data_IF_120173170333
#
_entry.id   IF_120173170333
#
_cell.length_a   1.000
_cell.length_b   1.000
_cell.length_c   1.000
_cell.angle_alpha   90.00
_cell.angle_beta   90.00
_cell.angle_gamma   90.00
#
_symmetry.space_group_name_H-M   'P 1'
#
loop_
_entity.id
_entity.type
_entity.pdbx_description
1 polymer ?
#
# COMPACT_ATOMS: atom_id res chain seq x y z
N UNK A 1 46.90 6.78 -42.27
CA UNK A 1 47.40 6.55 -40.88
C UNK A 1 46.47 7.94 -40.16
N UNK A 2 45.56 7.48 -39.42
CA UNK A 2 44.59 8.87 -38.68
C UNK A 2 44.66 7.70 -37.60
N UNK A 3 45.04 9.05 -36.23
CA UNK A 3 45.29 8.48 -34.95
C UNK A 3 44.43 8.72 -34.76
N UNK A 4 44.19 7.69 -33.76
CA UNK A 4 42.67 7.04 -33.02
C UNK A 4 42.86 8.04 -31.53
N UNK A 5 42.16 8.89 -31.09
CA UNK A 5 42.40 9.82 -30.12
C UNK A 5 41.74 9.41 -29.48
N UNK A 6 42.26 8.71 -28.40
CA UNK A 6 42.36 7.89 -27.30
C UNK A 6 41.65 9.23 -26.34
N UNK A 7 40.05 8.66 -25.92
CA UNK A 7 39.35 9.41 -25.36
C UNK A 7 39.85 9.06 -23.58
N UNK A 8 39.81 10.59 -23.21
CA UNK A 8 40.41 9.64 -21.65
C UNK A 8 39.60 9.32 -20.99
N UNK A 9 39.21 8.21 -20.26
CA UNK A 9 38.19 7.72 -19.18
C UNK A 9 38.47 8.76 -18.00
N UNK A 10 37.97 9.71 -17.90
CA UNK A 10 37.93 10.71 -17.02
C UNK A 10 37.87 10.43 -16.11
N UNK A 11 37.49 9.61 -14.77
CA UNK A 11 37.64 9.40 -13.76
C UNK A 11 36.37 10.40 -13.52
N UNK A 12 34.99 9.65 -13.43
CA UNK A 12 34.13 10.47 -12.81
C UNK A 12 34.67 10.22 -10.99
N UNK A 13 34.10 11.22 -10.68
CA UNK A 13 35.05 11.26 -8.96
C UNK A 13 34.69 10.23 -8.17
N UNK A 14 35.66 9.86 -7.53
CA UNK A 14 35.39 8.75 -6.63
C UNK A 14 34.09 8.99 -6.01
N UNK A 15 34.15 10.19 -5.44
CA UNK A 15 32.95 10.48 -4.40
C UNK A 15 30.91 10.17 -5.27
N UNK A 16 31.41 10.20 -6.32
CA UNK A 16 30.00 10.34 -7.29
C UNK A 16 30.00 8.38 -7.17
N UNK A 17 30.72 7.83 -7.54
CA UNK A 17 30.97 6.30 -7.34
C UNK A 17 30.32 5.82 -5.74
N UNK A 18 31.07 6.46 -4.74
CA UNK A 18 30.45 5.95 -3.51
C UNK A 18 28.63 6.33 -2.68
N UNK A 19 28.85 7.90 -3.53
CA UNK A 19 27.20 8.13 -3.28
C UNK A 19 26.01 7.15 -4.19
N UNK A 20 26.75 7.02 -5.50
CA UNK A 20 25.78 6.16 -6.03
C UNK A 20 25.81 4.85 -5.50
N UNK A 21 26.99 4.24 -5.24
CA UNK A 21 26.63 2.56 -4.27
C UNK A 21 25.63 3.09 -2.92
N UNK A 22 25.97 4.32 -1.68
CA UNK A 22 25.06 4.52 -0.87
C UNK A 22 23.62 4.18 -1.14
N UNK A 23 23.19 5.01 -1.82
CA UNK A 23 21.85 5.17 -2.33
C UNK A 23 21.15 4.20 -2.74
N UNK A 24 22.00 3.69 -3.68
CA UNK A 24 21.32 2.33 -4.41
C UNK A 24 21.58 1.19 -3.45
N UNK A 25 22.21 0.96 -2.73
CA UNK A 25 22.32 -0.24 -1.83
C UNK A 25 20.95 0.58 -0.18
N UNK A 26 20.56 1.54 -0.04
CA UNK A 26 19.56 1.81 0.62
C UNK A 26 18.47 0.84 -0.38
N UNK A 27 18.31 1.14 -1.61
CA UNK A 27 17.19 0.94 -2.11
C UNK A 27 17.05 -0.50 -2.42
N UNK A 28 17.97 -1.36 -2.47
CA UNK A 28 18.39 -2.56 -1.71
C UNK A 28 17.09 -3.26 -1.06
N UNK A 29 16.72 -2.61 0.08
CA UNK A 29 15.78 -2.83 0.89
C UNK A 29 14.40 -3.07 0.21
N UNK A 30 13.97 -2.24 -0.80
CA UNK A 30 12.85 -2.68 -1.23
C UNK A 30 12.47 -3.94 -1.85
N UNK A 31 13.30 -5.06 -1.87
CA UNK A 31 13.64 -6.37 -2.06
C UNK A 31 13.28 -6.89 -0.73
N UNK A 32 13.18 -6.64 0.03
CA UNK A 32 13.32 -7.56 1.78
C UNK A 32 11.69 -8.30 1.67
N UNK A 33 10.84 -7.23 1.69
CA UNK A 33 9.31 -7.20 1.35
C UNK A 33 8.76 -8.60 0.45
N UNK A 34 9.11 -8.29 -0.65
CA UNK A 34 8.89 -9.07 -1.91
C UNK A 34 9.64 -9.97 -1.41
N UNK A 35 10.80 -10.62 -1.04
CA UNK A 35 11.99 -11.98 -1.24
C UNK A 35 11.12 -12.43 0.23
N UNK A 36 10.74 -12.09 1.22
CA UNK A 36 9.92 -12.51 1.99
C UNK A 36 8.71 -13.30 1.91
N UNK A 37 7.77 -12.63 0.87
CA UNK A 37 6.94 -12.97 0.32
C UNK A 37 6.62 -14.20 -0.71
N UNK A 38 7.80 -14.14 -1.46
CA UNK A 38 8.30 -14.99 -2.36
C UNK A 38 9.21 -16.29 -1.81
N UNK A 39 9.64 -16.12 -0.67
CA UNK A 39 10.52 -17.35 0.18
C UNK A 39 9.23 -17.77 0.55
N UNK A 40 8.19 -17.09 1.62
CA UNK A 40 6.73 -18.34 1.49
C UNK A 40 6.13 -18.99 0.64
N UNK A 41 5.56 -18.61 -0.33
CA UNK A 41 4.77 -19.07 -1.24
C UNK A 41 5.51 -20.37 -1.54
N UNK A 42 7.01 -19.85 -1.94
CA UNK A 42 8.21 -21.42 -2.61
C UNK A 42 8.22 -21.98 -1.54
N UNK A 43 8.33 -22.48 -0.26
CA UNK A 43 8.48 -22.78 0.67
C UNK A 43 7.37 -23.70 1.13
N UNK A 44 6.10 -23.28 1.08
CA UNK A 44 5.49 -23.60 1.41
C UNK A 44 4.66 -24.93 1.10
N UNK A 45 3.80 -26.02 1.20
CA UNK A 45 3.14 -25.22 2.52
C UNK A 45 3.93 -25.63 3.73
N UNK A 46 3.64 -24.98 5.03
CA UNK A 46 4.17 -24.85 5.86
C UNK A 46 3.40 -25.60 6.86
N UNK A 47 3.87 -25.91 8.03
CA UNK A 47 3.01 -25.84 9.64
C UNK A 47 2.74 -24.55 10.17
N UNK A 48 1.75 -24.61 10.65
CA UNK A 48 1.50 -23.18 11.26
C UNK A 48 2.43 -22.44 11.50
N UNK A 49 3.23 -23.03 12.72
CA UNK A 49 4.13 -22.17 14.06
C UNK A 49 5.20 -21.62 12.76
N UNK A 50 5.58 -22.37 11.70
CA UNK A 50 6.67 -22.02 10.87
C UNK A 50 5.99 -20.81 10.04
N UNK A 51 4.65 -20.69 9.30
CA UNK A 51 4.33 -19.83 8.90
C UNK A 51 4.13 -18.32 9.65
N UNK A 52 4.04 -18.46 10.81
CA UNK A 52 3.90 -17.03 11.71
C UNK A 52 5.56 -16.75 11.70
N UNK A 53 6.90 -17.31 11.24
CA UNK A 53 8.04 -17.15 11.26
C UNK A 53 8.17 -15.97 10.41
N UNK A 54 7.44 -15.95 9.30
CA UNK A 54 7.34 -14.91 7.88
C UNK A 54 6.67 -13.62 8.44
N UNK A 55 6.29 -13.45 9.54
CA UNK A 55 5.86 -12.03 9.71
C UNK A 55 6.83 -11.26 10.22
N UNK A 56 7.89 -12.10 11.31
CA UNK A 56 8.42 -11.36 11.42
C UNK A 56 9.74 -10.31 10.93
N UNK A 57 9.72 -10.43 9.53
CA UNK A 57 10.45 -9.36 8.55
C UNK A 57 9.54 -8.22 8.49
N UNK A 58 8.22 -8.59 8.52
CA UNK A 58 7.50 -7.28 8.13
C UNK A 58 7.31 -6.70 9.42
N UNK A 59 6.94 -7.30 10.76
CA UNK A 59 7.09 -6.16 11.98
C UNK A 59 8.36 -5.60 12.23
N UNK A 60 9.31 -6.24 11.55
CA UNK A 60 10.47 -5.65 11.83
C UNK A 60 10.69 -4.18 11.11
N UNK A 61 10.37 -4.28 10.11
CA UNK A 61 9.74 -2.91 8.46
C UNK A 61 8.93 -2.03 9.59
N UNK A 62 7.77 -2.26 9.95
CA UNK A 62 6.93 -1.84 10.61
C UNK A 62 7.66 -0.91 11.59
N UNK A 63 8.16 -1.88 12.71
CA UNK A 63 9.00 -1.06 13.46
C UNK A 63 9.69 -0.16 13.38
N UNK A 64 10.86 -0.20 12.54
CA UNK A 64 11.66 0.82 11.78
C UNK A 64 11.27 1.78 11.15
N UNK A 65 9.98 1.44 10.49
CA UNK A 65 9.51 2.41 10.24
C UNK A 65 8.72 3.67 10.74
N UNK A 66 8.24 3.27 12.23
CA UNK A 66 8.04 4.07 13.20
C UNK A 66 8.87 4.67 13.90
N UNK A 67 10.40 4.45 13.62
CA UNK A 67 11.28 5.31 14.44
C UNK A 67 11.93 6.36 13.95
N UNK A 68 12.41 7.33 14.45
CA UNK A 68 12.97 8.52 14.19
C UNK A 68 14.41 8.16 12.99
N UNK A 69 14.26 7.76 12.20
CA UNK A 69 15.23 7.29 11.20
C UNK A 69 14.75 7.92 9.95
N UNK A 70 15.72 9.31 10.05
CA UNK A 70 15.49 10.30 9.07
C UNK A 70 16.25 10.25 7.73
N UNK A 71 15.43 10.16 6.79
CA UNK A 71 16.25 10.59 5.32
C UNK A 71 15.39 11.87 4.56
N UNK A 72 16.94 13.18 4.69
CA UNK A 72 16.09 14.44 4.20
C UNK A 72 17.06 14.85 3.25
N UNK A 73 17.97 13.98 2.56
CA UNK A 73 19.53 14.18 1.11
C UNK A 73 18.21 14.79 0.17
N UNK A 74 18.79 15.70 -0.13
CA UNK A 74 18.99 15.63 -1.69
C UNK A 74 19.51 15.05 -2.64
N UNK A 75 18.89 14.24 -4.16
CA UNK A 75 19.43 13.59 -4.76
C UNK A 75 20.27 14.01 -5.52
N UNK A 76 21.50 13.47 -5.68
CA UNK A 76 22.85 13.92 -6.56
C UNK A 76 22.42 14.39 -7.87
N UNK A 77 22.24 15.26 -8.70
CA UNK A 77 21.51 15.33 -10.03
C UNK A 77 22.65 13.97 -11.11
N UNK A 78 23.26 13.71 -10.79
CA UNK A 78 24.39 12.76 -11.57
C UNK A 78 24.26 11.49 -11.54
N UNK A 79 23.73 10.87 -10.77
CA UNK A 79 23.07 9.46 -10.61
C UNK A 79 22.47 8.53 -11.57
N UNK A 80 23.67 7.56 -12.16
CA UNK A 80 22.56 6.96 -13.37
C UNK A 80 21.59 6.28 -13.01
N UNK A 81 20.63 5.92 -14.06
CA UNK A 81 19.38 5.55 -14.22
C UNK A 81 19.64 3.98 -14.21
N UNK A 82 20.67 3.55 -14.82
CA UNK A 82 20.23 1.79 -14.97
C UNK A 82 20.39 0.87 -13.66
N UNK A 83 21.01 1.30 -12.66
CA UNK A 83 20.89 0.02 -11.40
C UNK A 83 19.83 0.29 -10.87
N UNK A 84 18.67 1.92 -10.83
CA UNK A 84 17.74 1.88 -10.34
C UNK A 84 16.15 1.56 -11.56
N UNK A 85 16.62 1.65 -12.58
CA UNK A 85 15.78 1.21 -13.40
C UNK A 85 15.88 -0.76 -13.75
N UNK A 86 17.27 -1.29 -12.92
CA UNK A 86 17.18 -2.53 -13.05
C UNK A 86 15.88 -2.86 -11.99
N UNK A 87 16.19 -2.58 -10.96
CA UNK A 87 15.56 -2.52 -9.19
C UNK A 87 14.39 -3.14 -9.62
N UNK A 88 13.54 -1.73 -10.53
CA UNK A 88 12.17 -1.70 -10.68
C UNK A 88 11.86 -3.03 -11.40
N UNK A 89 12.86 -3.34 -12.25
CA UNK A 89 12.24 -4.79 -13.12
C UNK A 89 12.86 -5.72 -12.52
N UNK A 90 13.45 -6.11 -11.89
CA UNK A 90 13.68 -7.16 -10.51
C UNK A 90 12.37 -7.29 -9.58
N UNK A 91 11.90 -5.79 -8.95
CA UNK A 91 10.39 -6.35 -8.48
C UNK A 91 9.25 -6.46 -9.47
N UNK A 92 9.21 -6.33 -10.59
CA UNK A 92 8.04 -7.02 -11.61
C UNK A 92 8.57 -8.31 -11.53
N UNK A 93 9.84 -8.46 -11.87
CA UNK A 93 9.51 -10.11 -12.03
C UNK A 93 9.46 -10.47 -10.85
N UNK A 94 9.99 -10.14 -9.24
CA UNK A 94 9.71 -11.31 -7.99
C UNK A 94 8.33 -11.45 -7.84
N UNK A 95 7.64 -10.36 -8.50
CA UNK A 95 5.96 -9.81 -8.30
C UNK A 95 5.59 -11.26 -9.27
N UNK A 96 5.61 -11.22 -10.53
CA UNK A 96 5.15 -12.48 -11.22
C UNK A 96 5.04 -13.77 -10.46
N UNK A 97 6.72 -14.11 -9.90
CA UNK A 97 7.36 -15.47 -9.34
C UNK A 97 6.22 -15.39 -8.10
N UNK A 98 5.37 -14.57 -7.24
CA UNK A 98 5.18 -14.57 -6.15
C UNK A 98 3.64 -14.79 -6.76
N UNK A 99 3.01 -14.65 -7.82
CA UNK A 99 1.83 -14.49 -8.18
C UNK A 99 1.62 -16.19 -8.51
N UNK A 100 3.00 -16.81 -8.95
CA UNK A 100 2.88 -18.33 -9.59
C UNK A 100 3.01 -19.18 -8.41
N UNK A 101 3.93 -18.65 -7.32
CA UNK A 101 3.96 -19.59 -6.26
C UNK A 101 2.52 -19.55 -5.38
N UNK A 102 1.64 -18.24 -5.55
CA UNK A 102 0.47 -18.32 -4.97
C UNK A 102 -0.29 -19.33 -5.23
N UNK A 103 -0.77 -19.62 -6.98
CA UNK A 103 -1.59 -20.48 -7.56
C UNK A 103 -0.84 -21.66 -7.22
N UNK A 104 0.66 -22.19 -7.18
CA UNK A 104 0.93 -23.16 -7.06
C UNK A 104 0.48 -23.62 -5.47
N UNK A 105 0.55 -22.66 -4.68
CA UNK A 105 0.25 -22.99 -3.01
C UNK A 105 -1.31 -23.17 -2.66
N UNK A 106 -2.35 -22.58 -3.42
CA UNK A 106 -3.56 -23.09 -3.09
C UNK A 106 -4.34 -23.92 -4.44
N UNK A 107 -3.14 -24.56 -5.03
CA UNK A 107 -3.36 -25.86 -5.50
C UNK A 107 -3.50 -27.21 -4.74
N UNK A 108 -2.84 -27.24 -3.41
CA UNK A 108 -1.80 -28.05 -2.40
C UNK A 108 -2.70 -27.95 -1.08
N UNK A 109 -3.30 -26.70 -0.94
CA UNK A 109 -4.02 -26.06 0.64
C UNK A 109 -5.40 -25.85 0.84
N UNK A 110 -6.32 -26.54 1.75
CA UNK A 110 -7.40 -25.87 1.83
C UNK A 110 -7.52 -24.57 2.06
N UNK A 111 -8.38 -23.76 2.09
CA UNK A 111 -9.15 -22.16 2.38
C UNK A 111 -8.61 -21.89 4.11
N UNK A 112 -8.75 -22.72 4.87
CA UNK A 112 -8.83 -22.71 6.29
C UNK A 112 -7.37 -23.12 6.76
N UNK A 113 -6.24 -23.01 6.00
CA UNK A 113 -5.41 -23.23 6.88
C UNK A 113 -4.63 -22.10 7.41
N UNK A 114 -3.23 -21.81 8.22
CA UNK A 114 -2.43 -20.78 8.93
C UNK A 114 -1.80 -20.24 7.21
N UNK A 115 -1.26 -21.25 6.58
CA UNK A 115 -1.08 -20.55 4.82
C UNK A 115 -2.11 -19.69 4.38
N UNK A 116 -3.15 -20.06 3.96
CA UNK A 116 -4.29 -19.41 3.52
C UNK A 116 -4.31 -17.82 4.38
N UNK A 117 -4.16 -17.60 5.83
CA UNK A 117 -4.27 -16.42 6.44
C UNK A 117 -3.10 -15.67 6.23
N UNK A 118 -1.96 -16.31 6.33
CA UNK A 118 -0.67 -15.98 5.85
C UNK A 118 -0.57 -15.09 4.62
N UNK A 119 -1.21 -15.45 3.76
CA UNK A 119 -1.26 -15.24 2.14
C UNK A 119 -1.53 -13.51 2.30
N UNK A 120 -2.83 -13.67 2.89
CA UNK A 120 -3.53 -12.21 3.06
C UNK A 120 -2.82 -10.97 3.50
N UNK A 121 -1.37 -11.37 4.29
CA UNK A 121 -1.06 -10.59 5.01
C UNK A 121 0.17 -10.64 4.04
N UNK A 122 0.82 -11.54 3.72
CA UNK A 122 2.51 -11.21 2.81
C UNK A 122 2.28 -11.06 1.53
N UNK A 123 1.63 -11.82 0.86
CA UNK A 123 0.97 -11.40 -1.01
C UNK A 123 0.20 -10.75 -0.81
N UNK A 124 -0.85 -10.12 0.06
CA UNK A 124 -1.71 -9.47 -0.16
C UNK A 124 -0.94 -7.93 0.40
N UNK A 125 0.25 -8.21 1.26
CA UNK A 125 1.06 -7.09 1.77
C UNK A 125 1.93 -6.46 0.36
N UNK A 126 2.51 -7.18 -0.06
CA UNK A 126 3.53 -7.68 -1.42
C UNK A 126 2.79 -6.90 -2.49
N UNK A 127 1.59 -7.88 -2.92
CA UNK A 127 0.54 -7.14 -4.06
C UNK A 127 0.67 -5.37 -4.06
N UNK A 128 0.67 -4.87 -2.99
CA UNK A 128 0.24 -3.56 -2.27
C UNK A 128 2.01 -2.88 -2.31
N UNK A 129 2.87 -3.33 -2.35
CA UNK A 129 4.33 -2.84 -2.62
C UNK A 129 4.42 -2.59 -4.13
N UNK A 130 3.92 -3.85 -5.36
CA UNK A 130 3.61 -3.72 -6.07
C UNK A 130 2.83 -2.87 -6.89
N UNK A 131 2.58 -2.19 -6.86
CA UNK A 131 1.61 -1.18 -6.60
C UNK A 131 2.61 0.30 -6.87
N UNK A 132 3.27 0.10 -6.13
CA UNK A 132 4.04 1.39 -5.71
C UNK A 132 5.49 1.23 -7.13
N UNK A 133 5.37 -0.30 -7.21
CA UNK A 133 6.25 -1.01 -8.56
C UNK A 133 5.88 -0.09 -9.43
N UNK A 134 4.28 -0.27 -9.81
CA UNK A 134 3.89 -0.22 -10.79
C UNK A 134 3.48 1.17 -11.33
N UNK A 135 3.05 2.03 -9.87
CA UNK A 135 3.22 3.45 -10.37
C UNK A 135 4.55 4.18 -10.25
N UNK A 136 5.46 3.82 -10.18
CA UNK A 136 6.78 4.22 -10.83
C UNK A 136 6.76 4.56 -12.27
N UNK A 137 6.66 2.60 -13.05
CA UNK A 137 6.58 2.47 -14.15
C UNK A 137 5.81 3.30 -15.17
N UNK A 138 4.44 3.63 -14.66
CA UNK A 138 3.40 4.76 -15.26
C UNK A 138 3.84 5.81 -16.04
N UNK A 139 4.62 6.21 -14.80
CA UNK A 139 4.95 7.88 -14.83
C UNK A 139 6.07 7.99 -16.18
N UNK A 140 7.19 6.90 -15.72
CA UNK A 140 8.15 6.71 -16.96
C UNK A 140 7.68 6.81 -18.56
N UNK A 141 8.79 7.46 -19.22
CA UNK A 141 8.93 8.07 -20.48
C UNK A 141 8.83 6.78 -21.86
N UNK A 142 9.13 5.90 -21.20
CA UNK A 142 8.89 4.44 -22.35
C UNK A 142 7.66 3.80 -22.19
N UNK A 143 7.13 3.24 -23.58
CA UNK A 143 5.70 2.40 -23.38
C UNK A 143 5.73 1.26 -23.24
N UNK A 144 6.86 0.62 -23.24
CA UNK A 144 7.42 -0.90 -22.54
C UNK A 144 7.00 -0.95 -20.85
N UNK A 145 7.83 0.19 -20.42
CA UNK A 145 7.82 0.90 -18.81
C UNK A 145 6.37 0.58 -18.71
N UNK A 146 5.60 1.65 -19.25
CA UNK A 146 4.18 2.32 -18.89
C UNK A 146 2.88 0.45 -18.93
N UNK A 147 3.92 -0.52 -20.04
CA UNK A 147 2.92 -1.54 -20.68
C UNK A 147 3.31 -2.49 -19.48
N UNK A 148 4.03 -2.84 -18.47
CA UNK A 148 4.86 -3.15 -17.43
C UNK A 148 3.99 -2.89 -15.93
N UNK A 149 4.26 -1.25 -15.92
CA UNK A 149 3.15 -1.09 -14.87
C UNK A 149 1.60 -1.21 -14.99
N UNK A 150 1.01 -1.27 -16.14
CA UNK A 150 -0.01 -1.83 -16.43
C UNK A 150 -0.70 -3.11 -16.24
N UNK A 151 0.96 -3.67 -16.69
CA UNK A 151 0.20 -5.36 -16.09
C UNK A 151 0.32 -5.38 -14.89
N UNK A 152 0.78 -4.92 -14.10
CA UNK A 152 0.86 -4.83 -12.92
C UNK A 152 -0.34 -4.87 -12.08
N UNK A 153 -0.71 -3.46 -12.69
CA UNK A 153 -2.47 -3.06 -11.89
C UNK A 153 -3.04 -4.07 -12.55
N UNK A 154 -3.03 -4.62 -13.50
CA UNK A 154 -4.15 -5.90 -13.65
C UNK A 154 -3.98 -7.15 -12.85
N UNK A 155 -3.00 -7.13 -12.16
CA UNK A 155 -2.25 -8.40 -11.25
C UNK A 155 -3.61 -8.12 -10.05
N UNK A 156 -3.62 -6.82 -9.69
CA UNK A 156 -4.69 -6.74 -8.37
C UNK A 156 -5.78 -5.93 -8.76
N UNK A 157 -6.51 -6.39 -10.28
CA UNK A 157 -7.79 -5.96 -10.73
C UNK A 157 -7.77 -4.15 -10.47
N UNK A 158 -6.75 -3.40 -10.54
CA UNK A 158 -6.92 -2.21 -10.46
C UNK A 158 -6.33 -1.28 -11.51
N UNK A 159 -6.53 -2.14 -12.71
CA UNK A 159 -5.93 -1.08 -14.01
C UNK A 159 -6.29 0.40 -14.30
N UNK A 160 -7.16 0.78 -14.10
CA UNK A 160 -7.92 1.53 -14.29
C UNK A 160 -7.13 2.97 -13.62
N UNK A 161 -6.54 2.66 -12.25
CA UNK A 161 -5.55 3.31 -11.55
C UNK A 161 -4.66 4.11 -12.51
N UNK A 162 -4.14 3.20 -13.99
CA UNK A 162 -3.29 3.99 -14.47
C UNK A 162 -3.56 5.31 -15.17
N UNK A 163 -5.01 5.42 -15.43
CA UNK A 163 -5.71 6.38 -16.62
C UNK A 163 -6.33 7.49 -15.42
N UNK A 164 -6.76 7.45 -13.92
CA UNK A 164 -7.26 8.16 -13.03
C UNK A 164 -6.08 8.80 -12.38
N UNK A 165 -5.17 7.94 -12.13
CA UNK A 165 -4.06 8.58 -11.59
C UNK A 165 -3.09 9.80 -12.67
N UNK A 166 -3.06 9.38 -13.59
CA UNK A 166 -1.93 10.26 -14.79
C UNK A 166 -3.21 11.48 -15.54
N UNK A 167 -4.53 11.06 -15.59
CA UNK A 167 -4.82 11.93 -16.36
C UNK A 167 -6.03 13.05 -15.47
N UNK A 168 -5.94 12.40 -14.00
CA UNK A 168 -7.42 12.43 -13.24
C UNK A 168 -6.50 13.22 -12.36
N UNK A 169 -5.95 12.40 -11.17
CA UNK A 169 -6.02 12.75 -9.49
C UNK A 169 -4.32 13.69 -9.70
N UNK A 170 -3.18 13.43 -10.67
CA UNK A 170 -1.99 14.17 -10.71
C UNK A 170 -2.99 16.21 -11.15
N UNK A 171 -3.14 15.84 -11.81
CA UNK A 171 -4.14 17.29 -12.49
C UNK A 171 -5.03 18.12 -11.46
N UNK A 172 -5.97 17.41 -10.63
CA UNK A 172 -6.92 17.69 -9.73
C UNK A 172 -6.68 17.38 -8.45
N UNK A 173 -5.55 17.21 -7.86
CA UNK A 173 -5.17 16.76 -6.83
C UNK A 173 -5.37 17.76 -5.74
N UNK A 174 -6.14 17.56 -4.52
CA UNK A 174 -6.31 18.74 -3.98
C UNK A 174 -7.37 19.58 -3.93
N UNK A 175 -8.48 18.96 -5.37
CA UNK A 175 -9.35 19.81 -5.53
C UNK A 175 -10.70 18.99 -5.27
N UNK A 176 -12.32 19.58 -5.37
CA UNK A 176 -13.59 18.68 -5.18
C UNK A 176 -13.65 17.07 -6.06
N UNK A 177 -12.81 17.84 -7.12
CA UNK A 177 -13.02 17.28 -8.60
C UNK A 177 -12.01 15.96 -8.44
N UNK A 178 -11.21 15.56 -7.14
CA UNK A 178 -10.18 14.71 -7.28
C UNK A 178 -11.11 13.57 -6.16
N UNK A 179 -11.48 11.83 -6.95
CA UNK A 179 -12.21 11.43 -5.93
C UNK A 179 -11.20 10.80 -5.04
N UNK A 180 -9.81 10.93 -5.22
CA UNK A 180 -8.64 10.29 -4.81
C UNK A 180 -8.06 11.25 -3.27
N UNK A 181 -8.79 12.61 -3.61
CA UNK A 181 -8.37 13.05 -2.61
C UNK A 181 -9.16 13.23 -0.96
N UNK A 182 -8.44 13.26 0.04
CA UNK A 182 -9.68 12.54 1.44
C UNK A 182 -9.74 14.08 1.64
N UNK A 183 -10.81 13.84 2.37
CA UNK A 183 -11.46 15.66 2.84
C UNK A 183 -11.30 15.69 4.45
N UNK A 184 -11.03 17.01 4.68
CA UNK A 184 -10.84 17.42 5.97
C UNK A 184 -11.90 16.24 6.77
N UNK A 185 -11.66 15.75 8.03
CA UNK A 185 -12.73 15.08 9.45
C UNK A 185 -12.88 13.96 8.57
N UNK A 186 -12.73 13.34 7.36
CA UNK A 186 -13.30 12.33 6.87
C UNK A 186 -12.38 10.89 7.34
N UNK A 187 -13.54 10.13 7.32
CA UNK A 187 -12.78 8.42 8.41
C UNK A 187 -12.63 7.93 6.70
N UNK A 188 -11.12 7.22 7.10
CA UNK A 188 -10.79 6.17 6.06
C UNK A 188 -12.03 5.36 5.95
N UNK A 189 -12.63 4.74 6.32
CA UNK A 189 -13.76 4.01 5.85
C UNK A 189 -15.08 4.50 4.38
N UNK A 190 -15.43 6.09 5.24
CA UNK A 190 -16.02 7.11 4.55
C UNK A 190 -15.26 7.21 3.09
N UNK A 191 -13.77 7.21 3.08
CA UNK A 191 -12.85 8.02 2.43
C UNK A 191 -12.95 6.54 0.99
N UNK A 192 -13.03 5.47 1.79
CA UNK A 192 -12.83 4.28 1.09
C UNK A 192 -14.21 3.39 0.32
N UNK A 193 -15.54 3.78 0.86
CA UNK A 193 -16.41 3.64 0.12
C UNK A 193 -16.37 4.71 -1.02
N UNK A 194 -15.74 6.10 -0.90
CA UNK A 194 -16.53 6.98 -2.23
C UNK A 194 -15.05 6.99 -3.13
N UNK A 195 -13.73 6.85 -2.24
CA UNK A 195 -12.62 7.11 -3.44
C UNK A 195 -12.70 5.70 -4.42
N UNK A 196 -13.13 4.47 -4.13
CA UNK A 196 -12.83 3.16 -5.14
C UNK A 196 -14.16 3.35 -6.73
N UNK A 197 -15.39 3.22 -6.72
CA UNK A 197 -16.16 3.59 -7.34
C UNK A 197 -16.10 4.90 -7.95
N UNK A 198 -15.76 5.95 -6.98
CA UNK A 198 -15.45 7.05 -8.06
C UNK A 198 -14.35 7.44 -8.80
N UNK A 199 -13.34 7.13 -8.35
CA UNK A 199 -12.15 6.75 -9.68
C UNK A 199 -12.30 5.91 -10.66
N UNK A 200 -13.12 4.64 -10.12
CA UNK A 200 -13.25 3.76 -11.72
C UNK A 200 -14.04 4.49 -12.79
N UNK A 201 -15.66 5.28 -12.22
CA UNK A 201 -16.27 6.23 -13.15
C UNK A 201 -15.35 7.51 -13.51
N UNK A 202 -14.38 7.91 -12.89
CA UNK A 202 -13.54 9.19 -13.68
C UNK A 202 -12.79 8.61 -14.23
N UNK A 203 -11.92 7.70 -14.23
CA UNK A 203 -11.32 6.88 -15.08
C UNK A 203 -11.87 6.44 -16.43
N UNK A 204 -12.84 5.89 -16.44
CA UNK A 204 -13.72 5.87 -17.39
C UNK A 204 -14.63 6.69 -18.18
N UNK A 205 -14.54 8.04 -17.60
CA UNK A 205 -15.41 9.56 -18.31
C UNK A 205 -14.12 9.47 -19.19
N UNK A 206 -12.88 9.66 -18.71
CA UNK A 206 -11.46 10.07 -19.29
C UNK A 206 -11.23 9.46 -20.64
N UNK A 207 -11.48 7.96 -20.32
CA UNK A 207 -11.08 7.60 -21.56
C UNK A 207 -12.26 7.57 -22.53
N UNK A 208 -13.60 7.73 -22.34
CA UNK A 208 -14.45 8.32 -23.13
C UNK A 208 -14.25 9.31 -23.73
N UNK A 209 -14.09 10.47 -22.69
CA UNK A 209 -13.42 12.45 -23.41
C UNK A 209 -12.06 11.61 -24.64
N UNK A 210 -11.43 11.20 -23.96
CA UNK A 210 -10.32 11.16 -24.87
C UNK A 210 -10.94 9.91 -26.75
N UNK A 211 -11.73 9.17 -26.34
CA UNK A 211 -12.33 8.76 -27.71
C UNK A 211 -13.94 8.80 -28.46
N UNK A 212 -13.36 10.79 -27.95
CA UNK A 212 -14.24 11.96 -28.78
C UNK A 212 -15.88 11.94 -28.00
N UNK A 213 -16.43 11.39 -27.31
CA UNK A 213 -17.53 11.47 -26.56
C UNK A 213 -17.19 11.21 -24.83
N UNK A 214 -17.98 11.93 -24.15
CA UNK A 214 -17.95 12.23 -22.83
C UNK A 214 -19.06 11.21 -22.31
N UNK A 215 -19.94 11.72 -23.02
CA UNK A 215 -21.16 10.36 -22.58
C UNK A 215 -21.02 9.12 -23.15
N UNK A 216 -20.30 8.25 -24.25
CA UNK A 216 -20.24 7.28 -24.84
C UNK A 216 -20.49 6.44 -24.21
N UNK A 217 -21.81 5.64 -25.12
CA UNK A 217 -22.25 4.48 -25.07
C UNK A 217 -21.60 3.31 -24.82
N UNK A 218 -22.31 2.36 -24.34
CA UNK A 218 -21.40 0.76 -24.05
C UNK A 218 -21.74 0.47 -25.76
N UNK A 219 -22.78 0.61 -26.04
CA UNK A 219 -22.90 -0.12 -27.30
C UNK A 219 -21.75 0.69 -28.66
N UNK A 220 -20.90 1.65 -28.75
CA UNK A 220 -20.28 2.52 -29.21
C UNK A 220 -19.04 1.45 -29.60
N UNK A 221 -18.61 1.11 -31.16
CA UNK A 221 -17.79 0.22 -31.30
C UNK A 221 -16.24 1.23 -30.77
N UNK A 222 -16.18 2.55 -30.44
CA UNK A 222 -14.97 3.24 -30.29
C UNK A 222 -14.37 2.27 -28.65
N UNK A 223 -15.72 2.12 -27.93
CA UNK A 223 -15.29 1.43 -26.40
C UNK A 223 -14.65 0.62 -26.23
N UNK A 224 -13.92 -0.43 -27.68
CA UNK A 224 -12.93 -1.56 -28.08
C UNK A 224 -11.44 -0.35 -27.36
N UNK A 225 -11.34 0.78 -27.89
CA UNK A 225 -10.45 1.48 -27.77
C UNK A 225 -10.26 2.23 -26.17
N UNK A 226 -10.94 1.95 -25.40
CA UNK A 226 -11.25 1.98 -24.02
C UNK A 226 -10.58 1.52 -22.93
N UNK A 227 -9.25 2.20 -22.58
CA UNK A 227 -8.13 1.79 -21.72
C UNK A 227 -8.94 0.50 -20.33
N UNK A 228 -9.59 1.09 -19.86
CA UNK A 228 -10.04 0.88 -18.80
C UNK A 228 -11.05 -0.57 -18.94
N UNK A 229 -11.95 -0.25 -20.51
CA UNK A 229 -12.14 -1.72 -20.24
C UNK A 229 -11.20 -2.56 -21.05
N UNK A 230 -10.47 -2.69 -21.53
CA UNK A 230 -8.92 -3.11 -21.95
C UNK A 230 -8.30 -3.70 -20.73
N UNK A 231 -7.80 -2.98 -19.31
CA UNK A 231 -7.57 -3.64 -18.27
C UNK A 231 -8.31 -4.49 -17.57
N UNK A 232 -9.88 -3.96 -17.80
CA UNK A 232 -10.63 -4.93 -17.02
C UNK A 232 -10.95 -6.34 -17.34
N UNK A 233 -11.00 -5.96 -18.58
CA UNK A 233 -10.44 -7.95 -20.11
C UNK A 233 -8.98 -8.64 -19.21
N UNK A 234 -7.93 -7.67 -19.65
CA UNK A 234 -7.26 -8.71 -18.97
C UNK A 234 -6.63 -8.84 -17.63
N UNK A 235 -7.38 -8.42 -16.97
CA UNK A 235 -7.20 -8.22 -15.38
C UNK A 235 -8.13 -9.61 -15.04
N UNK A 236 -9.25 -9.76 -15.50
CA UNK A 236 -10.36 -10.56 -15.25
C UNK A 236 -10.29 -12.02 -15.99
N UNK A 237 -9.69 -11.85 -17.12
CA UNK A 237 -9.28 -12.60 -18.31
C UNK A 237 -8.63 -13.27 -17.32
N UNK A 238 -7.56 -13.25 -17.13
CA UNK A 238 -6.78 -13.63 -15.53
C UNK A 238 -6.87 -14.37 -14.81
N UNK A 239 -8.36 -13.41 -13.64
CA UNK A 239 -8.57 -14.12 -12.66
C UNK A 239 -9.77 -15.77 -13.38
N UNK A 240 -10.62 -15.16 -14.42
CA UNK A 240 -11.16 -16.46 -14.57
C UNK A 240 -10.40 -17.85 -15.49
N UNK A 241 -9.17 -17.16 -15.63
CA UNK A 241 -8.43 -18.14 -16.31
C UNK A 241 -8.01 -19.17 -15.09
N UNK A 242 -7.84 -18.42 -13.88
CA UNK A 242 -7.19 -19.17 -12.86
C UNK A 242 -8.37 -20.14 -12.45
N UNK A 243 -9.13 -19.53 -12.36
CA UNK A 243 -10.67 -20.15 -11.38
C UNK A 243 -10.71 -21.37 -12.65
N UNK A 244 -10.82 -21.59 -14.25
CA UNK A 244 -10.93 -22.76 -14.86
C UNK A 244 -9.48 -23.94 -15.07
N UNK A 245 -8.40 -22.58 -15.16
CA UNK A 245 -7.33 -24.46 -14.64
C UNK A 245 -6.89 -24.91 -13.30
N UNK A 246 -7.10 -23.72 -12.28
CA UNK A 246 -6.59 -24.39 -10.88
C UNK A 246 -7.65 -24.30 -9.56
N UNK A 247 -8.76 -24.18 -9.86
CA UNK A 247 -10.42 -23.89 -9.67
C UNK A 247 -10.74 -23.15 -8.49
N UNK A 248 -11.84 -23.11 -7.87
CA UNK A 248 -12.23 -21.71 -7.29
C UNK A 248 -11.66 -21.13 -5.77
N UNK A 249 -10.78 -22.19 -4.90
CA UNK A 249 -9.46 -21.82 -4.17
C UNK A 249 -8.43 -20.90 -4.32
N UNK A 250 -7.74 -21.04 -5.73
CA UNK A 250 -6.77 -20.15 -6.48
C UNK A 250 -7.50 -18.91 -6.14
N UNK A 251 -8.55 -18.64 -7.58
CA UNK A 251 -9.45 -17.96 -7.80
C UNK A 251 -9.94 -16.74 -6.83
N UNK A 252 -10.29 -17.48 -5.60
CA UNK A 252 -10.58 -16.49 -4.14
C UNK A 252 -9.37 -16.19 -3.78
N UNK A 253 -8.05 -16.75 -3.65
CA UNK A 253 -6.97 -16.36 -3.10
C UNK A 253 -6.66 -15.04 -3.97
N UNK A 254 -6.44 -15.47 -5.28
CA UNK A 254 -6.16 -13.85 -6.30
C UNK A 254 -6.84 -12.83 -6.17
N UNK A 255 -8.30 -13.11 -6.00
CA UNK A 255 -9.04 -11.94 -5.51
C UNK A 255 -8.62 -11.24 -4.16
N UNK A 256 -8.67 -11.61 -3.27
CA UNK A 256 -8.22 -11.44 -1.87
C UNK A 256 -6.69 -11.00 -1.99
N UNK A 257 -5.91 -11.14 -2.62
CA UNK A 257 -4.69 -10.78 -2.55
C UNK A 257 -4.82 -9.25 -3.19
N UNK A 258 -5.91 -9.16 -4.41
CA UNK A 258 -5.90 -8.03 -5.12
C UNK A 258 -6.76 -7.11 -4.10
N UNK A 259 -7.78 -7.38 -3.41
CA UNK A 259 -8.33 -6.73 -2.63
C UNK A 259 -7.75 -6.29 -1.51
N UNK A 260 -6.97 -7.00 -0.66
CA UNK A 260 -5.53 -6.63 -0.14
C UNK A 260 -4.89 -5.40 -0.91
N UNK A 261 -4.11 -5.09 -1.88
CA UNK A 261 -3.59 -4.11 -2.24
C UNK A 261 -3.87 -3.20 -2.86
N UNK A 262 -5.37 -2.81 -3.00
CA UNK A 262 -6.21 -2.08 -3.46
C UNK A 262 -6.56 -1.16 -2.06
N UNK A 263 -6.85 -1.74 -0.81
CA UNK A 263 -7.00 -1.16 0.39
C UNK A 263 -5.66 -0.72 1.03
N UNK A 264 -4.46 -1.24 0.84
CA UNK A 264 -3.20 -0.68 1.02
C UNK A 264 -3.25 0.76 0.16
N UNK A 265 -2.95 0.65 -1.18
CA UNK A 265 -3.47 1.61 -1.74
C UNK A 265 -4.59 2.77 -1.52
N UNK A 266 -5.12 2.58 -1.43
CA UNK A 266 -5.91 3.98 -0.91
C UNK A 266 -6.00 3.92 0.46
N UNK A 267 -5.11 3.44 1.41
CA UNK A 267 -5.04 3.95 2.58
C UNK A 267 -3.58 5.10 2.81
N UNK A 268 -2.79 4.56 1.51
CA UNK A 268 -1.58 5.59 1.21
C UNK A 268 -2.26 6.89 0.58
N UNK A 269 -2.98 6.70 -0.35
CA UNK A 269 -3.77 8.42 -0.75
C UNK A 269 -4.41 8.35 0.09
N UNK A 270 -5.13 7.88 0.82
CA UNK A 270 -6.02 8.72 2.18
C UNK A 270 -5.21 9.71 2.99
N UNK A 271 -3.56 8.88 3.45
CA UNK A 271 -2.77 9.88 4.22
C UNK A 271 -2.21 10.93 3.61
N UNK A 272 -1.91 10.91 2.49
CA UNK A 272 -0.96 11.51 1.96
C UNK A 272 -1.60 12.67 1.12
N UNK A 273 -2.98 12.96 1.02
CA UNK A 273 -4.04 13.80 0.51
C UNK A 273 -5.07 14.44 1.94
N UNK A 274 -4.87 14.04 2.92
CA UNK A 274 -5.68 13.94 3.97
C UNK A 274 -5.31 15.67 4.44
N UNK A 275 -7.40 16.00 4.67
CA UNK A 275 -7.61 17.45 5.20
C UNK A 275 -7.06 18.27 4.10
N UNK A 276 -6.30 18.25 2.93
CA UNK A 276 -5.60 19.52 2.49
C UNK A 276 -6.73 20.30 1.29
N UNK A 277 -6.31 21.01 1.02
CA UNK A 277 -6.98 21.48 0.07
C UNK A 277 -6.01 22.96 -0.99
N UNK A 278 -6.07 22.38 -2.26
CA UNK A 278 -5.29 23.34 -3.03
C UNK A 278 -5.66 24.13 -3.18
N UNK A 279 -4.44 25.11 -3.65
CA UNK A 279 -5.20 26.68 -3.85
C UNK A 279 -4.36 26.77 -5.34
N UNK A 280 -5.29 27.54 -6.36
CA UNK A 280 -4.92 27.72 -7.69
C UNK A 280 -4.97 26.26 -8.86
N UNK A 281 -4.23 26.60 -9.83
CA UNK A 281 -4.46 25.62 -10.79
C UNK A 281 -2.67 24.95 -10.59
N UNK A 282 -1.84 25.35 -10.42
CA UNK A 282 -0.47 24.83 -10.77
C UNK A 282 -0.50 23.55 -8.98
N UNK A 283 -0.01 22.75 -8.65
CA UNK A 283 0.22 21.63 -7.51
C UNK A 283 1.46 22.57 -7.07
N UNK A 284 1.13 22.74 -5.66
CA UNK A 284 2.69 22.86 -4.60
C UNK A 284 2.78 21.83 -3.47
N UNK A 285 3.66 22.23 -3.15
CA UNK A 285 4.86 21.07 -1.56
C UNK A 285 3.59 20.88 -0.81
N UNK A 286 2.63 21.86 -0.58
CA UNK A 286 1.83 21.96 0.46
C UNK A 286 0.37 21.50 0.30
N UNK A 287 0.52 20.35 -0.57
CA UNK A 287 -0.83 19.93 -1.62
C UNK A 287 -0.39 18.40 -1.27
N UNK A 288 -0.18 18.14 -1.14
CA UNK A 288 0.20 16.77 -0.69
C UNK A 288 1.41 16.42 0.82
N UNK A 289 1.49 15.15 1.26
CA UNK A 289 2.07 15.13 2.78
C UNK A 289 3.43 14.63 2.19
N UNK A 290 4.28 14.57 3.02
CA UNK A 290 5.79 13.98 3.00
C UNK A 290 5.84 13.38 4.17
N UNK A 291 7.25 12.58 4.11
CA UNK A 291 7.57 11.77 5.51
C UNK A 291 9.40 11.74 5.21
N UNK A 292 9.92 11.98 6.19
CA UNK A 292 11.38 11.81 6.50
C UNK A 292 11.89 10.03 6.52
N UNK A 293 10.56 9.40 7.09
CA UNK A 293 10.94 7.93 7.24
C UNK A 293 12.28 7.83 6.05
N UNK A 294 13.18 6.70 7.00
CA UNK A 294 14.23 6.23 6.14
C UNK A 294 13.55 5.08 5.59
N UNK A 295 13.07 4.29 6.11
CA UNK A 295 12.65 2.91 5.30
C UNK A 295 11.64 3.08 4.44
N UNK A 296 10.51 4.17 4.70
CA UNK A 296 9.67 4.63 3.79
C UNK A 296 10.40 5.14 2.38
N UNK A 297 10.98 6.26 2.22
CA UNK A 297 12.55 6.49 1.04
C UNK A 297 13.12 5.60 0.05
N UNK A 298 13.82 4.44 1.07
CA UNK A 298 14.38 3.23 0.54
C UNK A 298 13.19 2.17 0.16
N UNK A 299 12.70 1.84 1.19
CA UNK A 299 12.17 0.22 0.91
C UNK A 299 10.68 0.86 -0.06
N UNK A 300 10.37 1.67 -0.06
CA UNK A 300 8.66 2.10 -1.10
C UNK A 300 9.41 2.74 -2.22
N UNK A 301 10.60 2.55 -2.67
CA UNK A 301 11.13 3.63 -4.14
C UNK A 301 10.57 4.85 -4.54
N UNK A 302 11.33 5.68 -3.06
CA UNK A 302 11.38 6.90 -3.02
C UNK A 302 10.04 8.03 -2.71
N UNK A 303 8.84 7.14 -2.29
CA UNK A 303 7.86 7.25 -1.61
C UNK A 303 7.30 8.36 -0.92
N UNK A 304 7.76 8.68 -0.05
CA UNK A 304 8.10 9.50 1.01
C UNK A 304 8.57 11.02 0.51
N UNK A 305 8.84 11.15 -0.87
CA UNK A 305 8.75 12.80 -1.31
C UNK A 305 7.94 12.88 -2.46
N UNK A 306 6.57 12.51 -2.02
CA UNK A 306 5.16 12.30 -2.57
C UNK A 306 4.79 13.78 -2.79
N UNK A 307 5.12 15.20 -2.55
CA UNK A 307 5.18 16.68 -2.67
C UNK A 307 5.79 16.69 -4.16
N UNK A 308 7.57 16.20 -4.40
CA UNK A 308 7.98 16.19 -5.23
C UNK A 308 7.59 15.67 -6.64
N UNK A 309 6.79 14.27 -6.29
CA UNK A 309 6.19 13.06 -7.25
C UNK A 309 5.10 14.34 -7.94
N UNK A 310 4.03 14.78 -7.31
CA UNK A 310 3.34 15.48 -7.83
C UNK A 310 3.77 17.01 -8.96
N UNK A 311 4.50 17.83 -7.89
CA UNK A 311 5.28 19.06 -8.83
C UNK A 311 5.92 18.24 -10.10
N UNK A 312 6.68 17.20 -10.45
CA UNK A 312 7.31 16.73 -11.10
C UNK A 312 6.88 15.20 -11.53
N UNK A 313 6.28 14.36 -11.93
CA UNK A 313 6.01 13.28 -12.12
C UNK A 313 6.71 12.29 -12.43
N UNK A 314 7.16 12.78 -13.75
CA UNK A 314 8.08 12.26 -14.47
C UNK A 314 9.18 11.21 -13.88
N UNK A 315 9.75 12.05 -12.67
CA UNK A 315 11.07 12.47 -12.01
C UNK A 315 11.45 10.91 -11.42
N UNK A 316 12.61 10.08 -12.01
CA UNK A 316 12.71 8.43 -11.30
C UNK A 316 12.66 9.20 -9.80
N UNK A 317 12.34 8.08 -9.23
CA UNK A 317 12.34 8.03 -7.79
C UNK A 317 13.55 7.71 -7.15
N UNK A 318 15.29 7.94 -7.91
CA UNK A 318 15.89 8.07 -6.96
C UNK A 318 16.58 9.72 -6.86
N UNK A 319 15.70 10.58 -8.15
CA UNK A 319 15.66 12.07 -8.09
C UNK A 319 15.02 12.78 -7.46
N UNK A 320 13.78 11.67 -6.73
CA UNK A 320 13.14 12.78 -5.90
C UNK A 320 13.62 13.63 -5.42
N UNK A 321 13.19 14.96 -4.91
CA UNK A 321 13.55 16.12 -4.06
C UNK A 321 12.78 16.24 -2.81
N UNK A 322 13.94 16.76 -2.12
CA UNK A 322 12.93 17.02 0.04
C UNK A 322 11.94 18.36 -0.70
N UNK A 323 11.06 18.62 -0.08
CA UNK A 323 9.91 19.75 -0.71
C UNK A 323 9.92 20.49 0.61
N UNK A 324 10.61 21.47 1.35
CA UNK A 324 9.94 22.29 2.82
C UNK A 324 8.79 22.33 2.82
N UNK A 325 7.63 23.08 1.94
CA UNK A 325 6.73 23.57 2.24
C UNK A 325 5.19 22.49 2.05
N UNK A 326 5.80 20.99 2.03
CA UNK A 326 4.82 19.54 2.45
C UNK A 326 4.71 19.49 4.07
N UNK A 327 3.58 19.46 4.18
CA UNK A 327 3.22 18.71 6.02
C UNK A 327 4.23 17.59 6.40
N UNK A 328 4.35 17.29 7.13
CA UNK A 328 5.14 15.50 7.88
C UNK A 328 4.12 15.17 8.33
N UNK A 329 4.03 13.62 8.00
CA UNK A 329 3.64 12.62 8.33
C UNK A 329 4.38 11.92 9.74
N UNK A 330 3.86 12.03 10.88
CA UNK A 330 4.25 11.51 11.97
C UNK A 330 5.37 10.44 12.18
N UNK A 331 5.27 9.09 11.30
CA UNK A 331 5.75 8.05 10.75
C UNK A 331 6.08 8.05 9.50
N UNK A 332 6.51 6.56 8.90
CA UNK A 332 6.74 6.20 7.42
C UNK A 332 5.54 5.47 7.62
N UNK A 333 5.42 5.35 6.24
CA UNK A 333 3.86 4.52 5.60
C UNK A 333 3.35 3.17 6.05
N UNK A 334 4.52 2.76 6.16
CA UNK A 334 4.50 1.08 6.69
C UNK A 334 3.37 1.49 7.85
N UNK A 335 3.88 1.88 8.70
CA UNK A 335 3.12 2.19 10.06
C UNK A 335 2.44 2.94 10.28
N UNK A 336 2.11 3.89 9.41
CA UNK A 336 1.07 4.51 8.96
C UNK A 336 -0.54 4.20 8.13
N UNK A 337 -0.13 3.35 7.76
CA UNK A 337 -1.30 2.41 7.02
C UNK A 337 -1.74 1.24 8.23
N UNK A 338 -0.71 1.04 9.02
CA UNK A 338 -1.29 0.63 10.48
C UNK A 338 -2.41 1.06 11.02
N UNK A 339 -1.85 2.34 11.45
CA UNK A 339 -2.67 3.44 12.21
C UNK A 339 -3.83 3.95 11.48
N UNK A 340 -4.21 4.09 10.33
CA UNK A 340 -4.77 4.38 9.56
C UNK A 340 -5.89 3.43 9.87
N UNK A 341 -5.74 2.02 9.50
CA UNK A 341 -6.59 1.41 8.80
C UNK A 341 -6.46 0.75 10.88
N UNK A 342 -6.45 0.53 11.83
CA UNK A 342 -6.48 0.17 13.01
C UNK A 342 -7.18 1.38 14.06
N UNK A 343 -6.11 2.49 13.63
CA UNK A 343 -6.65 3.93 14.54
C UNK A 343 -7.11 4.76 14.29
N UNK A 344 -7.50 4.64 12.90
CA UNK A 344 -7.97 6.23 12.31
C UNK A 344 -8.18 7.57 12.62
N UNK A 345 -8.96 7.39 14.31
CA UNK A 345 -9.32 8.52 14.90
C UNK A 345 -7.78 9.10 15.54
N UNK A 346 -6.83 8.52 16.22
CA UNK A 346 -5.50 8.63 16.09
C UNK A 346 -5.20 9.43 15.29
N UNK A 347 -4.76 8.92 13.49
CA UNK A 347 -4.24 9.47 12.91
C UNK A 347 -4.92 11.17 12.39
N UNK A 348 -6.11 11.27 12.50
CA UNK A 348 -7.09 12.31 12.50
C UNK A 348 -6.52 13.46 13.44
N UNK A 349 -6.57 13.22 14.69
CA UNK A 349 -5.84 13.90 15.39
C UNK A 349 -4.53 14.57 14.99
N UNK A 350 -3.31 13.87 15.02
CA UNK A 350 -2.47 13.97 14.34
C UNK A 350 -2.65 15.10 13.33
N UNK A 351 -2.81 14.25 12.00
CA UNK A 351 -3.36 14.96 11.34
C UNK A 351 -3.57 16.60 11.02
N UNK A 352 -5.03 16.58 12.13
CA UNK A 352 -5.36 18.10 12.59
C UNK A 352 -4.43 18.77 13.20
N UNK A 353 -3.84 18.42 13.92
CA UNK A 353 -2.99 19.48 14.67
C UNK A 353 -1.37 19.67 14.07
N UNK A 354 -0.70 19.02 13.06
CA UNK A 354 -0.13 19.53 11.80
C UNK A 354 -0.56 20.34 11.19
N UNK A 355 -1.93 20.38 10.37
CA UNK A 355 -2.54 21.18 9.17
C UNK A 355 -3.11 22.65 10.28
N UNK A 356 -3.15 22.05 11.46
CA UNK A 356 -3.31 23.35 12.29
C UNK A 356 -2.15 24.70 12.84
N UNK A 357 -0.86 23.27 12.83
CA UNK A 357 0.58 24.24 13.36
C UNK A 357 0.98 25.06 11.97
N UNK A 358 0.37 24.32 10.92
CA UNK A 358 1.01 24.72 9.42
C UNK A 358 0.14 26.12 8.78
N UNK A 359 -1.44 26.40 9.30
CA UNK A 359 -2.21 26.89 8.72
C UNK A 359 -2.79 26.42 7.09
N UNK A 360 -2.71 25.01 7.24
CA UNK A 360 -2.93 24.47 5.83
C UNK A 360 -4.12 23.97 5.95
N UNK A 361 -5.40 23.71 4.68
CA UNK A 361 -7.01 23.10 4.54
C UNK A 361 -7.62 24.02 4.76
N UNK A 362 -8.54 23.83 6.34
CA UNK A 362 -9.48 24.19 6.89
C UNK A 362 -8.65 25.58 7.62
N UNK A 363 -7.56 25.59 7.83
CA UNK A 363 -7.18 26.52 9.00
C UNK A 363 -6.46 27.68 8.39
N UNK A 364 -6.74 27.85 6.70
CA UNK A 364 -5.80 28.55 6.05
C UNK A 364 -6.71 30.19 6.07
N UNK A 365 -6.22 30.90 6.56
CA UNK A 365 -7.04 31.84 6.71
C UNK A 365 -7.03 33.22 5.24
N UNK A 366 -6.19 32.65 4.24
CA UNK A 366 -6.76 33.26 3.23
C UNK A 366 -7.37 32.85 2.11
N UNK A 367 -8.40 31.71 2.53
CA UNK A 367 -9.26 31.03 1.42
C UNK A 367 -11.00 31.94 1.58
N UNK A 368 -11.13 32.74 0.53
CA UNK A 368 -12.92 33.15 0.53
C UNK A 368 -13.31 32.26 1.05
N UNK A 369 -14.54 32.68 2.31
CA UNK A 369 -15.11 31.34 2.88
C UNK A 369 -16.39 31.49 2.13
N UNK A 370 -16.35 30.00 1.48
CA UNK A 370 -17.58 29.58 0.73
C UNK A 370 -18.43 28.56 2.12
N UNK A 371 -19.13 28.36 2.15
CA UNK A 371 -20.08 28.05 3.43
C UNK A 371 -19.05 27.17 4.29
N UNK A 372 -19.36 27.00 5.37
CA UNK A 372 -18.66 25.96 6.65
C UNK A 372 -19.59 24.66 6.09
N UNK A 373 -19.69 23.85 4.99
CA UNK A 373 -19.85 22.77 5.69
C UNK A 373 -19.40 22.25 7.55
N UNK A 374 -20.69 22.46 7.69
CA UNK A 374 -20.44 21.84 9.42
C UNK A 374 -19.74 20.80 9.62
N UNK A 375 -18.58 20.89 10.41
CA UNK A 375 -18.28 19.12 10.71
C UNK A 375 -19.76 18.45 10.68
N UNK A 376 -19.34 17.39 9.86
CA UNK A 376 -20.78 16.12 10.21
C UNK A 376 -20.35 16.52 11.78
N UNK A 377 -21.44 16.59 12.04
CA UNK A 377 -22.44 16.65 13.72
C UNK A 377 -20.65 15.61 14.02
N UNK A 378 -20.19 15.76 15.34
CA UNK A 378 -19.98 14.40 15.97
C UNK A 378 -21.64 13.98 16.78
N UNK A 379 -21.71 13.80 15.73
CA UNK A 379 -22.59 12.23 15.80
C UNK A 379 -21.34 11.56 16.24
N UNK A 380 -21.05 11.02 17.57
CA UNK A 380 -20.78 9.88 18.27
C UNK A 380 -21.18 9.33 17.58
N UNK A 381 -20.06 8.36 16.80
CA UNK A 381 -19.89 7.41 15.78
C UNK A 381 -21.53 6.67 15.87
N UNK A 382 -22.38 6.05 15.08
CA UNK A 382 -23.69 5.94 15.64
C UNK A 382 -22.91 4.63 15.86
N UNK A 383 -23.84 4.83 17.04
CA UNK A 383 -23.35 4.18 18.42
C UNK A 383 -23.07 2.46 17.73
N UNK A 384 -22.55 1.85 17.51
CA UNK A 384 -21.98 0.79 16.59
C UNK A 384 -23.43 -0.15 16.49
N UNK A 385 -23.87 -0.27 15.73
CA UNK A 385 -25.33 -0.88 15.95
C UNK A 385 -25.06 -2.66 16.48
N UNK A 386 -26.12 -1.70 18.32
CA UNK A 386 -25.41 -2.39 19.16
C UNK A 386 -26.03 -3.88 19.65
N UNK A 387 -25.36 -4.75 18.72
CA UNK A 387 -25.52 -6.23 19.26
C UNK A 387 -24.88 -6.16 20.79
N UNK A 388 -25.22 -6.74 21.39
CA UNK A 388 -25.38 -7.51 22.92
C UNK A 388 -23.62 -7.53 22.98
N UNK A 389 -22.89 -8.32 21.97
CA UNK A 389 -21.85 -8.47 22.03
C UNK A 389 -20.53 -7.29 21.66
N UNK A 390 -20.74 -6.42 20.95
CA UNK A 390 -20.38 -5.06 20.78
C UNK A 390 -20.25 -3.96 22.34
N UNK A 391 -20.86 -3.95 23.18
CA UNK A 391 -21.12 -3.37 24.27
C UNK A 391 -20.34 -4.12 25.04
N UNK A 392 -20.36 -5.62 25.29
CA UNK A 392 -19.68 -6.23 26.19
C UNK A 392 -18.20 -6.08 25.60
N UNK A 393 -17.98 -6.39 24.63
CA UNK A 393 -16.64 -5.83 23.73
C UNK A 393 -16.07 -4.77 24.41
N UNK A 394 -16.53 -3.83 24.34
CA UNK A 394 -15.87 -2.28 24.65
C UNK A 394 -15.99 -2.23 25.91
N UNK A 395 -16.73 -2.88 26.52
CA UNK A 395 -16.50 -2.86 28.29
C UNK A 395 -15.56 -3.70 28.99
N UNK A 396 -14.68 -4.34 27.87
CA UNK A 396 -13.49 -5.68 28.86
C UNK A 396 -12.93 -4.13 28.62
N UNK A 397 -11.76 -4.57 29.72
CA UNK A 397 -10.72 -3.69 29.84
C UNK A 397 -9.64 -3.98 28.51
N UNK A 398 -8.64 -3.28 28.58
CA UNK A 398 -7.78 -3.57 27.19
C UNK A 398 -7.21 -4.68 27.59
N UNK A 399 -6.55 -5.04 28.77
CA UNK A 399 -6.08 -6.36 28.71
C UNK A 399 -6.59 -7.23 28.49
N UNK A 400 -8.07 -7.71 28.83
CA UNK A 400 -9.26 -8.43 28.51
C UNK A 400 -9.68 -8.64 27.19
N UNK A 401 -9.29 -7.77 26.30
CA UNK A 401 -9.76 -7.67 24.90
C UNK A 401 -8.33 -7.81 24.30
N UNK A 402 -7.00 -7.85 24.71
CA UNK A 402 -5.77 -8.04 23.84
C UNK A 402 -5.85 -9.53 24.19
N UNK A 403 -6.35 -10.14 25.38
CA UNK A 403 -6.23 -11.85 26.05
C UNK A 403 -7.39 -12.27 24.85
N UNK A 404 -8.20 -11.73 24.36
CA UNK A 404 -9.38 -12.71 23.76
C UNK A 404 -9.13 -12.53 22.83
N UNK A 405 -8.33 -11.55 22.00
CA UNK A 405 -8.00 -11.36 20.39
C UNK A 405 -6.71 -12.29 20.55
N UNK A 406 -5.69 -12.53 21.43
CA UNK A 406 -4.52 -13.54 21.11
C UNK A 406 -4.88 -15.33 21.65
N UNK A 407 -5.74 -15.16 22.49
CA UNK A 407 -6.02 -16.45 22.67
C UNK A 407 -7.16 -17.08 21.61
N UNK A 408 -7.80 -16.15 21.09
CA UNK A 408 -8.88 -16.51 19.90
C UNK A 408 -8.05 -16.81 18.54
N UNK A 409 -7.16 -16.10 18.55
CA UNK A 409 -5.57 -16.63 17.62
C UNK A 409 -5.35 -17.60 17.58
N UNK A 410 -4.50 -18.26 19.19
CA UNK A 410 -4.29 -18.94 19.57
C UNK A 410 -5.24 -20.24 19.25
N UNK A 411 -6.40 -20.36 19.73
CA UNK A 411 -7.43 -21.27 19.61
C UNK A 411 -7.48 -21.41 18.04
N UNK A 412 -7.97 -20.46 17.30
CA UNK A 412 -7.98 -20.94 15.72
C UNK A 412 -6.58 -21.31 14.89
N UNK A 413 -5.64 -21.11 15.29
CA UNK A 413 -4.37 -21.37 14.66
C UNK A 413 -4.29 -23.29 15.52
N UNK A 414 -4.92 -23.47 16.40
CA UNK A 414 -4.81 -24.59 17.45
C UNK A 414 -5.61 -25.73 16.76
N UNK A 415 -6.91 -25.03 16.69
CA UNK A 415 -7.95 -26.52 15.66
C UNK A 415 -7.92 -25.93 14.33
N UNK A 416 -6.75 -25.48 13.51
CA UNK A 416 -6.26 -25.56 12.75
C UNK A 416 -5.02 -26.44 12.72
N UNK A 417 -4.52 -26.86 13.40
CA UNK A 417 -3.35 -27.68 13.56
C UNK A 417 -3.92 -29.06 13.88
N UNK A 418 -4.99 -29.26 14.55
CA UNK A 418 -5.58 -30.54 14.71
C UNK A 418 -6.37 -31.10 13.86
N UNK A 419 -6.90 -30.26 13.06
CA UNK A 419 -7.51 -30.42 11.71
C UNK A 419 -6.97 -31.22 10.81
N UNK A 420 -5.36 -30.14 10.50
CA UNK A 420 -4.17 -30.93 10.11
C UNK A 420 -3.64 -32.17 10.31
N UNK A 421 -3.63 -32.42 11.76
CA UNK A 421 -2.70 -33.38 12.21
C UNK A 421 -4.02 -34.88 12.43
N UNK A 422 -5.25 -34.97 11.22
CA UNK A 422 -6.07 -36.22 11.33
C UNK A 422 -7.05 -36.01 12.63
N UNK A 423 -7.36 -35.34 13.52
CA UNK A 423 -8.82 -35.85 14.43
C UNK A 423 -8.35 -34.42 15.20
N UNK A 424 -9.32 -34.77 16.19
CA UNK A 424 -9.84 -33.76 17.44
C UNK A 424 -8.90 -34.53 18.79
N UNK A 425 -8.39 -35.73 18.93
CA UNK A 425 -8.38 -36.43 19.49
C UNK A 425 -7.05 -36.10 20.93
N UNK A 426 -6.27 -35.11 20.56
CA UNK A 426 -5.19 -34.33 21.68
C UNK A 426 -5.97 -32.86 21.77
N UNK A 427 -7.56 -32.40 21.17
CA UNK A 427 -7.88 -31.25 21.02
C UNK A 427 -7.86 -30.78 22.57
N UNK A 428 -7.92 -31.54 23.78
CA UNK A 428 -8.16 -31.05 25.02
C UNK A 428 -6.52 -30.81 25.70
N UNK A 429 -6.02 -32.09 25.06
CA UNK A 429 -4.32 -31.29 25.60
C UNK A 429 -3.52 -29.91 25.41
N UNK A 430 -3.90 -29.75 23.92
CA UNK A 430 -3.77 -28.68 23.23
C UNK A 430 -4.21 -27.51 23.68
N UNK A 431 -5.65 -27.92 24.08
CA UNK A 431 -6.10 -26.56 24.58
C UNK A 431 -5.55 -26.04 26.01
N UNK A 432 -4.92 -26.63 27.05
CA UNK A 432 -4.62 -27.09 28.29
C UNK A 432 -3.01 -26.23 27.88
N UNK A 433 -2.32 -26.72 26.78
CA UNK A 433 -0.80 -26.31 26.74
C UNK A 433 -1.24 -24.96 26.00
N UNK A 434 -2.16 -24.39 25.22
CA UNK A 434 -2.73 -23.05 24.91
C UNK A 434 -3.17 -22.40 25.81
N UNK A 435 -3.64 -22.55 27.14
CA UNK A 435 -3.98 -21.44 28.42
C UNK A 435 -3.24 -21.72 28.97
N UNK A 436 -1.84 -22.40 29.20
CA UNK A 436 -0.20 -21.89 29.72
C UNK A 436 0.08 -21.40 29.09
N UNK A 437 0.43 -21.29 27.86
CA UNK A 437 1.01 -20.27 27.04
C UNK A 437 0.65 -19.11 27.37
N UNK A 438 -0.53 -19.03 27.00
CA UNK A 438 -1.36 -17.47 27.17
C UNK A 438 -1.31 -16.71 28.34
N UNK A 439 -1.78 -17.81 29.32
CA UNK A 439 -1.08 -17.54 30.92
C UNK A 439 0.06 -17.02 30.76
N UNK A 440 1.10 -17.51 30.64
CA UNK A 440 2.94 -17.04 30.55
C UNK A 440 2.77 -15.58 29.90
N UNK A 441 2.28 -15.45 28.77
CA UNK A 441 2.21 -14.39 28.21
C UNK A 441 1.65 -13.13 28.33
N UNK A 442 0.33 -13.47 28.77
CA UNK A 442 -0.29 -12.46 30.18
C UNK A 442 0.40 -11.54 31.03
N UNK A 443 0.90 -12.97 32.11
CA UNK A 443 1.88 -12.84 33.42
C UNK A 443 3.24 -12.02 33.02
N UNK A 444 3.95 -12.70 31.70
CA UNK A 444 4.96 -11.53 31.19
C UNK A 444 4.84 -10.32 30.81
N UNK A 445 3.85 -10.12 29.94
CA UNK A 445 3.89 -8.55 29.17
C UNK A 445 2.97 -7.61 30.98
N UNK A 446 2.24 -8.50 31.82
CA UNK A 446 1.52 -7.79 33.13
C UNK A 446 2.70 -7.26 34.01
N UNK A 447 3.96 -7.39 34.17
CA UNK A 447 5.35 -6.98 34.57
C UNK A 447 5.18 -5.21 34.59
N UNK A 448 4.91 -5.32 33.49
CA UNK A 448 5.70 -3.75 33.14
C UNK A 448 4.46 -2.45 33.27
N UNK A 449 3.57 -2.39 34.02
CA UNK A 449 3.24 -1.33 34.57
C UNK A 449 2.30 -1.32 35.97
N UNK A 450 3.21 -1.38 37.23
CA UNK A 450 3.01 -0.59 37.93
C UNK A 450 3.94 0.80 38.14
#
# INVERSE_FOLDING_TARGET
MMATADIPFETLPEMAASEVSEVWLGHLTSLLIPLTALAFVWTGPHAWYNALLFIVPLAIFTWIDSRPLYERRQPVETLPSWPFDLLVYLLVGVHFLILVGLIRLFTEQALFSMDAAMILVLVGGNSGFSIITAHELIHRQGPRQRLLGRLLLCTVLYEHFYTEHLRGHHLRVGTSEDPATAHFGETYRSFWRRTVPAQFRSAWRLEAERLGDRQMSLLDRRVLGNRVLQGLAVGWGVAFAIFYFFGPVAFVAYCLQAFVAVRLLEAVNYFEHWGLRRKGSRVQASDSWDTYSWFTYYGLVGLSRHADHHAQPMRPYQQLRVRSGAPVLPVGYLALVDMVIGKNSEFIALATEELRARALGPFDRGSEAEPEFPPPPLTATPAPGHSRLGKFWAGLSPWLRWSTVVGGGLLAVTVGAALEAGGFDSLPEILIANAWITGIIAASLGFRSW
#
